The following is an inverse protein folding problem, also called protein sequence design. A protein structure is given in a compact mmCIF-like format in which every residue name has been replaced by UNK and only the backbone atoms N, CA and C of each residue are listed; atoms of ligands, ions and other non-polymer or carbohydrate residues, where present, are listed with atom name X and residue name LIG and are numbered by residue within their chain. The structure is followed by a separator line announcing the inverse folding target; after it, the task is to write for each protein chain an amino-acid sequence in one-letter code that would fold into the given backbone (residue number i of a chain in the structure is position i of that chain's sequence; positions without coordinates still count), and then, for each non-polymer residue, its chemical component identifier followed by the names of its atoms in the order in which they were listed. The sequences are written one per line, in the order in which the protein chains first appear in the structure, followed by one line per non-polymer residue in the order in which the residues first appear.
data_IF_822925476892
#
_entry.id   IF_822925476892
#
_cell.length_a   1.000
_cell.length_b   1.000
_cell.length_c   1.000
_cell.angle_alpha   90.00
_cell.angle_beta   90.00
_cell.angle_gamma   90.00
#
_symmetry.space_group_name_H-M   'P 1'
#
loop_
_entity.id
_entity.type
_entity.pdbx_description
1 polymer ?
#
# COMPACT_ATOMS: atom_id res chain seq x y z
N UNK A 1 -19.63 -1.33 10.12
CA UNK A 1 -19.57 0.08 8.86
C UNK A 1 -18.31 0.45 9.49
N UNK A 2 -18.27 1.37 8.46
CA UNK A 2 -16.97 2.78 9.03
C UNK A 2 -17.69 3.87 9.43
N UNK A 3 -17.65 4.68 10.56
CA UNK A 3 -18.33 5.95 10.52
C UNK A 3 -16.99 7.13 10.32
N UNK A 4 -17.18 7.40 8.67
CA UNK A 4 -16.30 8.57 8.28
C UNK A 4 -16.74 9.93 8.44
N UNK A 5 -16.06 10.41 9.32
CA UNK A 5 -16.44 12.07 9.81
C UNK A 5 -15.22 13.26 9.09
N UNK A 6 -15.58 14.59 8.82
CA UNK A 6 -14.91 15.64 9.06
C UNK A 6 -13.99 15.84 10.24
N UNK A 7 -12.49 15.83 10.11
CA UNK A 7 -11.93 16.04 11.56
C UNK A 7 -11.83 17.81 12.19
N UNK A 8 -12.17 17.88 13.00
CA UNK A 8 -12.17 19.43 13.58
C UNK A 8 -11.60 19.55 14.72
N UNK A 9 -11.17 20.84 15.58
CA UNK A 9 -10.73 20.71 17.06
C UNK A 9 -11.73 20.71 17.84
N UNK A 10 -12.87 20.99 17.35
CA UNK A 10 -14.23 20.68 18.37
C UNK A 10 -14.48 19.34 19.01
N UNK A 11 -14.79 18.83 18.12
CA UNK A 11 -15.86 17.44 18.06
C UNK A 11 -14.07 16.25 18.45
N UNK A 12 -13.02 16.44 17.56
CA UNK A 12 -11.93 15.60 17.93
C UNK A 12 -11.20 16.22 19.00
N UNK A 13 -11.12 17.16 19.97
CA UNK A 13 -10.42 17.40 20.43
C UNK A 13 -9.37 16.56 21.58
N UNK A 14 -10.03 15.78 22.16
CA UNK A 14 -9.48 14.68 22.56
C UNK A 14 -8.96 13.47 21.74
N UNK A 15 -8.74 13.18 20.50
CA UNK A 15 -8.91 12.14 19.93
C UNK A 15 -7.30 12.23 19.70
N UNK A 16 -7.19 10.51 19.73
CA UNK A 16 -5.49 10.80 20.18
C UNK A 16 -5.50 8.84 18.84
N UNK A 17 -4.70 8.50 18.25
CA UNK A 17 -4.32 7.65 17.88
C UNK A 17 -3.31 6.88 18.16
N UNK A 18 -3.75 5.12 18.17
CA UNK A 18 -2.91 4.64 18.60
C UNK A 18 -1.60 4.33 17.37
N UNK A 19 -0.39 4.30 17.58
CA UNK A 19 0.61 4.11 16.37
C UNK A 19 1.57 2.65 16.67
N UNK A 20 1.11 1.83 17.92
CA UNK A 20 1.55 0.92 17.89
C UNK A 20 0.99 -0.27 16.03
N UNK A 21 1.97 -1.39 16.04
CA UNK A 21 1.18 -2.08 15.06
C UNK A 21 0.39 -3.27 15.67
N UNK A 22 -0.38 -4.60 14.86
CA UNK A 22 -1.03 -5.42 15.38
C UNK A 22 -2.14 -5.75 14.73
N UNK A 23 -2.52 -6.91 14.94
CA UNK A 23 -3.63 -7.53 14.34
C UNK A 23 -5.18 -6.78 14.68
N UNK A 24 -5.30 -6.93 15.96
CA UNK A 24 -5.94 -6.13 16.43
C UNK A 24 -6.80 -4.72 15.75
N UNK A 25 -5.50 -3.53 15.43
CA UNK A 25 -6.27 -2.51 14.63
C UNK A 25 -6.60 -2.84 12.90
N UNK A 26 -6.47 -3.85 12.54
CA UNK A 26 -6.90 -4.70 10.77
C UNK A 26 -6.13 -4.88 9.92
N UNK A 27 -4.64 -4.92 10.75
CA UNK A 27 -3.51 -4.56 10.13
C UNK A 27 -2.89 -6.23 9.33
N UNK A 28 -3.95 -7.51 10.05
CA UNK A 28 -4.10 -8.61 9.36
C UNK A 28 -3.99 -8.64 7.84
N UNK A 29 -4.27 -8.04 7.25
CA UNK A 29 -4.24 -8.00 5.72
C UNK A 29 -2.80 -8.16 4.74
N UNK A 30 -3.52 -9.12 3.70
CA UNK A 30 -2.56 -10.29 2.26
C UNK A 30 -1.74 -8.71 1.86
N UNK A 31 -2.85 -7.49 1.80
CA UNK A 31 -1.66 -6.71 0.80
C UNK A 31 -2.17 -5.34 1.20
N UNK A 32 -1.46 -4.44 0.58
CA UNK A 32 -1.82 -3.17 0.34
C UNK A 32 -1.87 -2.23 -0.87
N UNK A 33 -2.77 -1.38 -1.25
CA UNK A 33 -3.03 -0.51 -2.33
C UNK A 33 -1.37 0.28 -2.23
N UNK A 34 -0.60 0.55 -3.11
CA UNK A 34 0.45 1.37 -3.55
C UNK A 34 0.78 2.26 -4.96
N UNK A 35 1.03 3.02 -5.20
CA UNK A 35 1.67 3.74 -6.24
C UNK A 35 2.32 4.21 -6.67
N UNK A 36 2.68 4.81 -7.56
CA UNK A 36 4.15 4.68 -9.03
C UNK A 36 5.58 5.72 -7.49
N UNK A 37 4.96 6.37 -7.28
CA UNK A 37 5.86 7.56 -6.45
C UNK A 37 6.38 7.16 -4.66
N UNK A 38 5.75 5.79 -4.66
CA UNK A 38 6.10 5.30 -3.58
C UNK A 38 6.50 3.75 -3.70
N UNK A 39 6.78 3.27 -4.72
CA UNK A 39 7.24 2.25 -5.46
C UNK A 39 8.66 2.00 -5.14
N UNK A 40 9.69 2.87 -5.23
CA UNK A 40 10.76 2.77 -4.44
C UNK A 40 11.17 2.12 -3.03
N UNK A 41 10.38 2.93 -1.86
CA UNK A 41 10.72 2.49 -0.73
C UNK A 41 10.12 1.12 -0.67
N UNK A 42 8.76 0.56 -1.42
CA UNK A 42 7.84 -0.25 -1.48
C UNK A 42 8.34 -2.01 -1.59
N UNK A 43 9.21 -1.49 -3.12
CA UNK A 43 9.99 -2.71 -3.55
C UNK A 43 11.46 -2.83 -3.18
N UNK A 44 11.80 -2.11 -1.71
CA UNK A 44 13.05 -2.78 -0.63
C UNK A 44 12.34 -4.01 0.52
N UNK A 45 11.17 -4.00 0.15
CA UNK A 45 10.59 -4.99 1.19
C UNK A 45 9.60 -6.05 0.86
N UNK A 46 8.99 -5.63 -0.11
CA UNK A 46 7.83 -6.08 -0.42
C UNK A 46 7.57 -6.68 -2.35
N UNK A 47 7.10 -7.45 -2.41
CA UNK A 47 6.57 -7.78 -3.87
C UNK A 47 5.63 -6.88 -4.10
N UNK A 48 5.63 -5.79 -5.34
CA UNK A 48 4.56 -5.29 -5.89
C UNK A 48 4.20 -5.97 -7.16
N UNK A 49 2.78 -6.03 -6.90
CA UNK A 49 2.03 -6.71 -8.34
C UNK A 49 0.76 -6.29 -8.55
N UNK A 50 0.13 -6.48 -9.62
CA UNK A 50 -1.15 -5.82 -10.00
C UNK A 50 -2.38 -7.08 -9.71
N UNK A 51 -3.14 -6.51 -9.00
CA UNK A 51 -4.28 -6.97 -9.60
C UNK A 51 -5.63 -6.40 -9.88
N UNK A 52 -6.63 -6.98 -10.45
CA UNK A 52 -7.66 -6.26 -11.00
C UNK A 52 -8.69 -5.37 -9.88
N UNK A 53 -9.00 -4.16 -10.30
CA UNK A 53 -10.18 -3.35 -9.08
C UNK A 53 -11.09 -4.41 -8.76
N UNK A 54 -11.89 -4.00 -7.53
CA UNK A 54 -12.89 -4.79 -7.36
C UNK A 54 -14.52 -4.65 -8.04
N UNK A 55 -14.68 -3.57 -9.08
CA UNK A 55 -15.52 -3.68 -10.17
C UNK A 55 -14.99 -4.21 -11.12
N UNK A 56 -13.79 -4.86 -11.40
CA UNK A 56 -13.14 -5.54 -12.42
C UNK A 56 -12.66 -4.56 -13.47
N UNK A 57 -13.01 -3.55 -13.86
CA UNK A 57 -12.73 -2.23 -14.84
C UNK A 57 -11.55 -1.86 -14.61
N UNK A 58 -10.36 -2.41 -14.14
CA UNK A 58 -9.22 -1.98 -13.92
C UNK A 58 -8.01 -2.41 -13.44
N UNK A 59 -6.77 -2.04 -12.92
CA UNK A 59 -6.03 -2.65 -11.97
C UNK A 59 -5.54 -1.78 -11.20
N UNK A 60 -5.01 -2.46 -10.01
CA UNK A 60 -4.30 -1.82 -9.15
C UNK A 60 -3.13 -2.17 -8.48
N UNK A 61 -1.72 -1.06 -8.45
CA UNK A 61 -0.72 -1.72 -8.40
C UNK A 61 -0.61 -2.15 -6.62
N UNK A 62 -0.37 -3.78 -5.91
CA UNK A 62 -0.70 -3.87 -4.42
C UNK A 62 0.81 -4.65 -4.18
N UNK A 63 1.48 -4.19 -2.57
CA UNK A 63 2.45 -4.45 -2.08
C UNK A 63 2.19 -6.03 -1.22
N UNK A 64 2.28 -7.31 -1.38
CA UNK A 64 2.15 -8.59 -0.72
C UNK A 64 2.76 -8.37 0.51
N UNK A 65 1.74 -9.05 1.27
CA UNK A 65 2.76 -9.43 2.78
C UNK A 65 2.46 -10.51 3.31
N UNK A 66 1.66 -11.30 2.29
CA UNK A 66 1.23 -12.70 2.64
C UNK A 66 1.11 -13.48 1.29
N UNK A 67 0.33 -14.80 1.67
CA UNK A 67 -0.24 -15.31 0.07
C UNK A 67 -1.88 -16.36 0.71
N UNK A 68 -1.95 -15.51 1.80
CA UNK A 68 -3.61 -16.13 2.00
C UNK A 68 -4.32 -14.65 2.32
N UNK A 69 -5.31 -14.49 2.35
CA UNK A 69 -6.16 -13.29 2.75
C UNK A 69 -6.77 -13.89 4.90
N UNK A 70 -6.35 -12.64 5.52
CA UNK A 70 -6.19 -12.61 6.67
C UNK A 70 -4.94 -12.85 7.20
N UNK A 71 -3.62 -12.34 6.23
CA UNK A 71 -2.48 -12.95 6.46
C UNK A 71 -1.64 -11.81 6.78
N UNK A 72 -0.51 -11.53 7.27
CA UNK A 72 -0.13 -10.44 7.46
C UNK A 72 1.71 -11.33 7.81
N UNK A 73 2.71 -11.09 6.88
CA UNK A 73 3.98 -11.99 7.13
C UNK A 73 5.34 -11.41 7.96
N UNK A 74 4.59 -9.96 7.99
CA UNK A 74 5.47 -8.78 8.93
C UNK A 74 4.87 -8.28 9.93
N UNK A 75 3.95 -8.73 10.37
CA UNK A 75 3.40 -8.27 11.88
C UNK A 75 4.30 -9.16 12.46
N UNK A 76 4.85 -9.19 13.73
CA UNK A 76 5.07 -9.82 14.97
C UNK A 76 5.27 -8.97 16.24
N UNK A 77 3.86 -9.58 16.81
CA UNK A 77 3.21 -8.93 18.11
C UNK A 77 3.29 -6.97 17.92
N UNK A 78 3.31 -6.45 18.64
CA UNK A 78 3.09 -4.96 18.18
C UNK A 78 4.34 -4.08 16.98
N UNK A 79 4.60 -4.92 15.98
CA UNK A 79 5.35 -4.23 15.12
C UNK A 79 5.66 -4.79 14.16
N UNK A 80 5.82 -3.64 13.10
CA UNK A 80 5.82 -3.99 11.49
C UNK A 80 7.44 -4.30 11.68
N UNK A 81 7.78 -5.70 10.94
CA UNK A 81 8.87 -6.43 11.17
C UNK A 81 9.18 -6.26 9.46
N UNK A 82 9.72 -4.89 9.13
CA UNK A 82 10.04 -4.17 7.79
C UNK A 82 11.12 -2.69 8.23
N UNK A 83 11.55 -2.08 7.28
CA UNK A 83 12.03 -0.47 7.73
C UNK A 83 10.83 0.49 6.90
N UNK A 84 9.97 -0.07 6.30
CA UNK A 84 8.92 0.72 5.76
C UNK A 84 7.34 0.37 5.34
N UNK A 85 6.63 0.89 6.10
CA UNK A 85 5.32 0.79 5.86
C UNK A 85 4.41 1.47 5.13
N UNK A 86 3.95 0.45 3.78
CA UNK A 86 3.44 1.25 3.07
C UNK A 86 1.95 2.20 3.39
N UNK A 87 1.94 3.40 3.13
CA UNK A 87 1.42 4.46 3.18
C UNK A 87 -0.84 4.47 3.59
N UNK A 88 -0.66 3.87 2.60
CA UNK A 88 -1.87 2.88 2.84
C UNK A 88 -2.21 2.13 4.27
N UNK A 89 -1.10 1.62 5.00
CA UNK A 89 -1.47 0.98 5.87
C UNK A 89 -1.15 2.01 7.25
N UNK A 90 -0.22 2.86 7.38
CA UNK A 90 0.22 3.77 7.85
C UNK A 90 -0.85 4.94 8.07
N UNK A 91 -1.72 5.42 6.88
CA UNK A 91 -2.24 6.62 7.08
C UNK A 91 -3.74 6.62 7.84
N UNK A 92 -3.99 5.24 8.38
CA UNK A 92 -5.02 4.61 9.44
C UNK A 92 -5.00 5.71 11.06
N UNK A 93 -6.12 5.77 11.16
CA UNK A 93 -7.79 6.08 10.87
C UNK A 93 -7.70 7.11 9.47
N UNK A 94 -6.78 7.99 9.22
CA UNK A 94 -7.16 8.71 8.41
C UNK A 94 -7.37 8.71 6.98
N UNK A 95 -8.45 9.78 6.27
CA UNK A 95 -8.49 9.71 4.81
C UNK A 95 -8.65 11.12 4.22
N UNK A 96 -8.26 11.43 2.99
CA UNK A 96 -8.28 12.32 2.36
C UNK A 96 -9.92 12.43 1.91
N UNK A 97 -10.96 13.86 2.25
CA UNK A 97 -12.14 13.74 1.16
C UNK A 97 -11.65 15.07 0.61
N UNK A 98 -12.43 14.93 -0.60
CA UNK A 98 -12.29 15.92 -1.53
C UNK A 98 -14.03 16.89 -1.32
N UNK A 99 -13.79 18.18 -1.10
CA UNK A 99 -14.93 19.07 -1.26
C UNK A 99 -14.60 20.51 -1.82
N UNK A 100 -15.32 20.14 -3.11
CA UNK A 100 -14.99 21.05 -4.54
C UNK A 100 -13.68 21.03 -4.74
N UNK A 101 -12.86 22.27 -4.73
CA UNK A 101 -11.26 22.46 -4.78
C UNK A 101 -10.18 21.84 -3.54
N UNK A 102 -10.96 22.02 -2.53
CA UNK A 102 -10.07 21.44 -1.11
C UNK A 102 -10.09 19.91 -0.52
N UNK A 103 -9.20 19.63 -0.14
CA UNK A 103 -8.88 18.44 0.03
C UNK A 103 -9.05 18.99 1.71
N UNK A 104 -9.43 17.66 2.73
CA UNK A 104 -10.14 17.81 3.88
C UNK A 104 -9.72 16.37 4.27
N UNK A 105 -9.10 16.55 5.36
CA UNK A 105 -8.75 15.23 6.63
C UNK A 105 -10.09 15.14 7.39
N UNK A 106 -10.12 13.29 6.92
CA UNK A 106 -11.33 13.15 7.64
C UNK A 106 -10.59 11.56 8.48
N UNK A 107 -11.31 11.17 9.38
CA UNK A 107 -11.24 10.15 10.63
C UNK A 107 -12.71 9.14 10.59
N UNK A 108 -11.72 7.88 10.34
CA UNK A 108 -12.87 7.02 10.61
C UNK A 108 -12.74 6.58 12.08
N UNK A 109 -13.91 6.88 12.95
CA UNK A 109 -14.12 7.18 14.59
C UNK A 109 -14.25 5.87 15.03
N UNK A 110 -14.56 4.86 14.12
CA UNK A 110 -14.79 3.26 14.55
C UNK A 110 -13.92 2.71 14.43
N UNK A 111 -12.16 3.01 13.82
CA UNK A 111 -11.36 2.54 13.77
C UNK A 111 -10.50 2.02 15.27
N UNK A 112 -10.14 0.99 14.83
CA UNK A 112 -9.63 0.48 16.47
C UNK A 112 -8.09 1.70 16.98
N UNK A 113 -7.89 1.96 16.45
CA UNK A 113 -6.35 2.64 16.41
C UNK A 113 -7.19 4.21 16.89
N UNK A 114 -8.41 4.35 17.44
CA UNK A 114 -8.82 5.63 17.57
C UNK A 114 -8.85 5.56 18.98
N UNK A 115 -8.19 6.68 19.87
CA UNK A 115 -8.62 6.46 21.05
C UNK A 115 -8.98 7.86 22.03
N UNK A 116 -9.18 8.40 23.67
CA UNK A 116 -9.58 9.42 23.72
C UNK A 116 -8.50 9.27 24.78
N UNK A 117 -7.65 8.24 25.58
CA UNK A 117 -6.38 7.97 26.48
C UNK A 117 -5.48 7.50 25.88
N UNK A 118 -5.05 7.20 25.12
CA UNK A 118 -3.88 5.80 24.41
C UNK A 118 -3.52 6.66 23.10
N UNK A 119 -2.18 6.87 22.87
CA UNK A 119 -1.44 7.25 21.60
C UNK A 119 -1.24 8.46 21.27
N UNK A 120 -0.71 9.16 20.15
CA UNK A 120 -0.65 10.11 19.92
C UNK A 120 -1.70 11.55 20.13
N UNK A 121 -1.62 12.79 20.35
CA UNK A 121 -2.36 13.27 20.17
C UNK A 121 -2.66 13.99 19.14
N UNK A 122 -3.87 14.44 18.40
CA UNK A 122 -4.18 14.68 17.01
C UNK A 122 -4.00 16.23 17.49
N UNK A 123 -4.42 16.73 18.23
CA UNK A 123 -4.63 18.23 18.40
C UNK A 123 -3.98 18.96 19.53
N UNK A 124 -3.18 19.98 19.77
CA UNK A 124 -2.75 20.66 20.83
C UNK A 124 -3.30 20.85 21.75
N UNK A 125 -3.58 21.19 23.42
CA UNK A 125 -4.29 21.47 24.40
C UNK A 125 -5.00 23.17 24.25
N UNK A 126 -4.33 23.86 23.23
CA UNK A 126 -4.85 25.33 23.10
C UNK A 126 -5.67 24.87 21.68
N UNK A 127 -6.12 24.15 20.99
CA UNK A 127 -6.67 24.51 19.44
C UNK A 127 -5.10 24.10 18.90
N UNK A 128 -5.14 23.76 17.46
CA UNK A 128 -4.09 23.40 16.59
C UNK A 128 -3.50 22.09 16.39
N UNK A 129 -2.95 21.76 15.43
CA UNK A 129 -2.59 20.16 14.66
C UNK A 129 -1.62 20.46 15.47
N UNK A 130 -1.53 18.94 16.00
CA UNK A 130 -0.17 17.89 16.47
C UNK A 130 0.93 17.87 15.10
N UNK A 131 2.11 17.56 15.63
CA UNK A 131 3.46 17.38 14.72
C UNK A 131 2.82 15.97 14.06
N UNK A 132 1.80 15.58 14.77
CA UNK A 132 1.43 13.79 13.98
C UNK A 132 0.34 14.17 12.71
N UNK A 133 -0.69 15.17 13.20
CA UNK A 133 -1.76 15.21 12.45
C UNK A 133 -0.83 16.22 11.16
N UNK A 134 0.11 17.02 11.13
CA UNK A 134 0.58 17.46 10.26
C UNK A 134 1.91 16.22 9.71
N UNK A 135 2.34 15.48 9.86
CA UNK A 135 2.88 14.05 9.37
C UNK A 135 2.12 13.54 8.24
N UNK A 136 0.38 13.25 9.30
CA UNK A 136 -0.69 12.25 8.82
C UNK A 136 -1.38 13.38 7.38
N UNK A 137 -1.32 14.54 7.65
CA UNK A 137 -1.70 15.01 6.52
C UNK A 137 -1.04 15.07 4.73
N UNK A 138 0.80 15.70 5.46
CA UNK A 138 1.24 15.44 4.36
C UNK A 138 1.59 13.75 3.51
N UNK A 139 1.31 13.36 4.33
CA UNK A 139 1.16 11.54 3.99
C UNK A 139 0.01 11.90 3.09
N UNK A 140 -1.07 11.50 3.84
CA UNK A 140 -2.21 11.61 2.73
C UNK A 140 -2.61 12.10 1.49
N UNK A 141 -1.28 13.42 1.58
CA UNK A 141 -1.55 14.45 0.06
C UNK A 141 -0.87 13.66 -0.81
N UNK A 142 0.04 12.91 -0.55
CA UNK A 142 1.45 12.23 -1.02
C UNK A 142 0.50 10.78 -1.71
N UNK A 143 -0.27 10.32 -1.01
CA UNK A 143 -0.96 8.83 -1.44
C UNK A 143 -2.69 9.72 -2.36
N UNK A 144 -2.77 10.72 -2.08
CA UNK A 144 -3.96 11.41 -3.11
C UNK A 144 -3.15 11.75 -4.32
N UNK A 145 -2.21 12.59 -4.31
CA UNK A 145 -1.35 12.50 -5.21
C UNK A 145 -0.65 11.14 -6.34
N UNK A 146 0.01 10.22 -5.81
CA UNK A 146 0.45 9.15 -6.36
C UNK A 146 -0.80 8.37 -6.95
N UNK A 147 -1.88 8.04 -6.12
CA UNK A 147 -3.31 7.61 -6.28
C UNK A 147 -3.63 8.36 -7.83
N UNK A 148 -3.54 9.63 -8.01
CA UNK A 148 -3.94 10.34 -9.64
C UNK A 148 -3.25 10.35 -10.32
N UNK A 149 -1.65 10.00 -10.41
CA UNK A 149 -0.91 9.32 -11.45
C UNK A 149 -0.82 7.86 -11.83
N UNK A 150 -1.48 7.32 -10.73
CA UNK A 150 -1.36 5.35 -11.50
C UNK A 150 -2.56 5.08 -12.44
N UNK A 151 -3.13 5.95 -12.50
CA UNK A 151 -4.31 5.60 -14.16
C UNK A 151 -3.10 5.64 -15.33
N UNK A 152 -2.53 6.73 -15.18
CA UNK A 152 -1.52 7.18 -16.48
C UNK A 152 -0.36 5.98 -16.44
N UNK A 153 0.18 5.82 -15.77
CA UNK A 153 0.71 4.10 -15.52
C UNK A 153 -0.04 3.28 -16.01
N UNK A 154 -0.72 3.11 -15.81
CA UNK A 154 -1.66 1.70 -16.05
C UNK A 154 -2.00 2.02 -17.96
N UNK A 155 -2.50 3.16 -18.14
CA UNK A 155 -2.76 2.99 -19.82
C UNK A 155 -1.35 2.94 -20.70
N UNK A 156 -0.52 3.82 -20.00
CA UNK A 156 1.33 2.68 -20.55
C UNK A 156 1.12 1.36 -21.01
N UNK A 157 1.26 0.79 -19.63
CA UNK A 157 1.41 -0.82 -19.83
C UNK A 157 0.20 -1.38 -20.30
N UNK A 158 -0.97 -1.47 -20.57
CA UNK A 158 -1.87 -1.98 -21.24
C UNK A 158 -1.73 -1.38 -22.35
N UNK A 159 -1.59 -0.15 -23.04
CA UNK A 159 -1.14 -0.28 -24.32
C UNK A 159 -0.05 -0.49 -24.48
N UNK A 160 0.73 -1.26 -24.05
CA UNK A 160 1.83 -1.84 -24.30
C UNK A 160 2.24 -2.85 -24.39
N UNK A 161 1.02 -4.10 -23.60
CA UNK A 161 1.01 -5.27 -23.21
C UNK A 161 1.94 -5.38 -22.31
N UNK A 162 1.79 -4.94 -21.57
CA UNK A 162 2.96 -5.24 -20.24
C UNK A 162 2.70 -5.79 -19.10
N UNK A 163 1.45 -6.14 -19.05
CA UNK A 163 0.66 -6.47 -17.87
C UNK A 163 0.30 -8.00 -18.47
N UNK A 164 1.31 -9.42 -17.96
CA UNK A 164 0.93 -10.74 -18.20
C UNK A 164 0.41 -11.09 -16.71
N UNK A 165 -0.57 -12.11 -16.48
CA UNK A 165 -1.39 -12.82 -15.50
C UNK A 165 -0.12 -13.68 -14.92
N UNK A 166 -0.06 -13.91 -13.59
CA UNK A 166 1.08 -14.53 -13.54
C UNK A 166 0.43 -16.06 -11.69
N UNK A 167 1.02 -17.04 -11.83
CA UNK A 167 0.98 -18.43 -10.67
C UNK A 167 2.28 -18.33 -10.08
N UNK A 168 1.46 -18.22 -8.95
CA UNK A 168 3.09 -18.69 -8.21
C UNK A 168 2.25 -19.14 -7.10
N UNK A 169 3.60 -20.52 -7.36
CA UNK A 169 3.35 -22.01 -6.58
C UNK A 169 4.23 -22.19 -4.94
N UNK A 170 4.13 -21.86 -4.37
CA UNK A 170 5.10 -22.22 -3.23
C UNK A 170 5.45 -23.45 -2.31
N UNK A 171 6.14 -24.33 -2.70
CA UNK A 171 6.41 -25.34 -1.44
C UNK A 171 6.98 -24.84 -0.31
N UNK A 172 6.29 -25.42 0.90
CA UNK A 172 6.84 -24.83 1.86
C UNK A 172 7.68 -25.90 2.84
N UNK A 173 8.95 -26.07 3.58
CA UNK A 173 10.06 -26.29 4.42
C UNK A 173 8.77 -27.83 5.02
N UNK A 174 7.16 -27.58 5.29
CA UNK A 174 6.40 -28.47 6.19
C UNK A 174 5.49 -29.28 5.17
N UNK A 175 6.43 -29.00 3.70
CA UNK A 175 5.48 -29.79 2.31
C UNK A 175 4.13 -29.05 1.96
N UNK A 176 3.59 -27.87 2.80
CA UNK A 176 2.59 -27.30 2.35
C UNK A 176 2.44 -26.81 1.15
N UNK A 177 1.44 -26.49 0.47
CA UNK A 177 1.34 -25.94 -0.71
C UNK A 177 0.50 -24.30 -0.38
N UNK A 178 0.90 -23.70 -1.03
CA UNK A 178 0.67 -22.29 -1.29
C UNK A 178 0.39 -21.59 -2.50
N UNK A 179 -0.66 -21.00 -3.16
CA UNK A 179 -0.90 -20.54 -4.98
C UNK A 179 -1.36 -19.61 -4.61
N UNK A 180 -0.55 -18.70 -5.28
CA UNK A 180 -0.89 -16.89 -5.29
C UNK A 180 -1.52 -17.02 -6.59
N UNK A 181 -2.54 -16.66 -6.82
CA UNK A 181 -3.34 -16.48 -8.11
C UNK A 181 -4.13 -15.05 -8.21
N UNK A 182 -4.31 -14.77 -9.56
CA UNK A 182 -5.30 -13.23 -9.97
C UNK A 182 -4.54 -12.33 -9.72
N UNK A 183 -2.98 -12.16 -9.62
CA UNK A 183 -2.14 -11.04 -9.82
C UNK A 183 -1.78 -11.37 -10.95
N UNK A 184 -1.08 -10.35 -11.23
CA UNK A 184 -0.61 -9.60 -12.72
C UNK A 184 1.14 -9.04 -12.37
N UNK A 185 1.75 -9.06 -13.22
CA UNK A 185 3.17 -8.68 -13.28
C UNK A 185 3.58 -7.94 -14.65
N UNK A 186 4.80 -7.47 -14.52
CA UNK A 186 5.49 -7.07 -15.82
C UNK A 186 6.06 -8.38 -16.45
N UNK A 187 5.25 -8.00 -17.99
CA UNK A 187 6.00 -9.02 -19.14
C UNK A 187 7.33 -8.59 -19.70
N UNK A 188 8.53 -9.46 -19.40
CA UNK A 188 10.08 -8.92 -19.69
C UNK A 188 10.52 -9.11 -20.84
N UNK A 189 9.76 -9.79 -21.39
CA UNK A 189 9.65 -10.53 -23.09
C UNK A 189 9.45 -9.12 -23.43
N UNK A 190 8.01 -8.72 -23.29
CA UNK A 190 7.48 -7.52 -24.38
C UNK A 190 8.28 -6.09 -23.68
N UNK A 191 8.88 -5.81 -22.60
CA UNK A 191 9.46 -5.02 -22.29
C UNK A 191 10.84 -4.78 -23.19
N UNK A 192 11.42 -5.95 -23.16
CA UNK A 192 12.49 -5.65 -23.73
C UNK A 192 12.95 -5.49 -25.33
N UNK A 193 11.15 -6.05 -25.67
CA UNK A 193 10.91 -5.83 -27.17
C UNK A 193 10.45 -4.93 -27.58
N UNK A 194 10.36 -4.02 -26.49
CA UNK A 194 9.89 -2.31 -26.82
C UNK A 194 11.26 -1.72 -28.08
N UNK A 195 10.12 -1.03 -28.74
CA UNK A 195 11.12 -0.04 -29.76
C UNK A 195 11.67 1.01 -29.13
N UNK A 196 12.83 1.43 -29.79
CA UNK A 196 13.19 2.73 -29.12
C UNK A 196 12.23 3.84 -28.60
N UNK A 197 11.36 4.03 -29.82
CA UNK A 197 10.32 5.53 -29.70
C UNK A 197 9.30 5.44 -28.20
N UNK A 198 8.85 3.86 -27.93
CA UNK A 198 8.40 3.11 -27.01
C UNK A 198 8.94 3.55 -25.46
N UNK A 199 10.13 3.54 -25.64
CA UNK A 199 10.67 3.45 -24.10
C UNK A 199 11.62 4.91 -23.89
N UNK A 200 11.74 5.67 -24.80
CA UNK A 200 11.88 6.82 -24.89
C UNK A 200 10.64 7.69 -24.45
N UNK A 201 9.02 7.16 -24.71
CA UNK A 201 7.90 7.95 -23.97
C UNK A 201 7.84 7.24 -22.81
N UNK A 202 8.10 5.94 -22.53
CA UNK A 202 8.11 5.37 -21.22
C UNK A 202 8.79 6.35 -20.10
N UNK A 203 10.13 6.47 -20.94
CA UNK A 203 10.99 7.27 -19.84
C UNK A 203 10.70 8.93 -19.88
N UNK A 204 10.46 9.63 -20.59
CA UNK A 204 9.56 10.59 -20.47
C UNK A 204 8.61 10.81 -19.56
N UNK A 205 7.97 10.37 -19.50
CA UNK A 205 6.81 9.99 -18.43
C UNK A 205 7.09 9.88 -17.32
N UNK A 206 8.18 8.94 -16.96
CA UNK A 206 8.67 8.33 -15.90
C UNK A 206 7.79 7.37 -15.70
N UNK A 207 7.72 6.08 -15.98
CA UNK A 207 6.39 5.19 -16.39
C UNK A 207 7.81 4.17 -16.36
N UNK A 208 9.31 4.18 -17.05
CA UNK A 208 10.27 3.17 -16.60
C UNK A 208 11.02 2.73 -15.80
N UNK A 209 10.67 3.99 -14.87
CA UNK A 209 11.10 3.97 -13.41
C UNK A 209 10.10 2.88 -12.47
N UNK A 210 9.25 3.06 -12.78
CA UNK A 210 8.07 2.18 -12.21
C UNK A 210 8.14 1.17 -12.03
N UNK A 211 7.92 1.05 -13.82
CA UNK A 211 8.41 -0.39 -14.53
C UNK A 211 9.12 -1.45 -13.75
N UNK A 212 10.77 -1.08 -13.64
CA UNK A 212 11.86 -1.31 -12.93
C UNK A 212 11.78 -1.91 -11.79
N UNK A 213 10.78 -0.98 -10.51
CA UNK A 213 10.85 -0.95 -9.81
C UNK A 213 9.39 -2.47 -9.02
N UNK A 214 9.15 -2.51 -10.30
CA UNK A 214 8.08 -3.62 -10.11
C UNK A 214 8.63 -4.98 -10.40
N UNK A 215 9.57 -4.77 -11.43
CA UNK A 215 10.67 -5.97 -11.84
C UNK A 215 11.54 -6.43 -10.38
N UNK A 216 12.14 -5.35 -10.29
CA UNK A 216 12.63 -5.42 -8.70
C UNK A 216 12.44 -6.09 -7.75
N UNK A 217 11.46 -5.91 -7.45
CA UNK A 217 10.15 -6.04 -6.27
C UNK A 217 10.55 -7.57 -6.29
N UNK A 218 10.28 -8.25 -7.64
CA UNK A 218 9.71 -9.56 -7.61
C UNK A 218 10.89 -10.87 -6.78
N UNK A 219 11.98 -9.95 -6.63
CA UNK A 219 13.12 -11.06 -5.89
C UNK A 219 12.82 -10.82 -4.02
N UNK A 220 12.04 -10.06 -3.63
CA UNK A 220 11.02 -10.19 -2.64
C UNK A 220 9.92 -11.56 -2.39
N UNK A 221 9.49 -11.82 -3.09
CA UNK A 221 8.73 -13.16 -2.92
C UNK A 221 9.73 -14.64 -2.37
N UNK A 222 10.85 -14.57 -2.75
CA UNK A 222 11.65 -15.25 -1.79
C UNK A 222 11.91 -14.99 -0.26
N UNK A 223 12.33 -13.55 0.03
CA UNK A 223 12.25 -13.33 1.41
C UNK A 223 10.65 -13.17 1.65
N UNK A 224 9.46 -13.54 1.39
CA UNK A 224 8.18 -13.67 1.48
C UNK A 224 7.94 -15.13 1.52
N UNK A 225 8.84 -16.08 1.21
CA UNK A 225 8.73 -17.22 1.43
C UNK A 225 9.26 -17.67 2.59
N UNK A 226 10.69 -17.40 2.55
CA UNK A 226 11.24 -17.46 4.38
C UNK A 226 10.72 -17.40 4.96
N UNK A 227 10.00 -16.16 5.40
CA UNK A 227 9.21 -15.34 6.64
C UNK A 227 8.00 -16.31 6.34
N UNK A 228 7.19 -17.11 5.86
CA UNK A 228 6.30 -18.36 5.67
C UNK A 228 6.52 -19.23 6.48
N UNK A 229 7.88 -19.89 5.85
CA UNK A 229 8.34 -21.13 6.13
C UNK A 229 8.85 -20.90 8.23
N UNK A 230 9.22 -19.27 8.23
CA UNK A 230 9.51 -19.15 9.66
C UNK A 230 8.66 -18.81 10.47
N UNK A 231 7.56 -18.63 9.74
CA UNK A 231 6.28 -18.73 10.93
C UNK A 231 5.60 -20.08 11.27
N UNK A 232 6.27 -20.71 10.69
CA UNK A 232 5.56 -22.76 10.75
C UNK A 232 6.33 -23.47 11.04
N UNK A 233 8.08 -22.84 11.53
CA UNK A 233 8.74 -24.20 12.24
C UNK A 233 8.80 -23.35 13.99
#
# INVERSE_FOLDING_TARGET
MSTTVLLNNVDHKDLRVITRHGAQFGERQMSAVTFPSEFRDVQACYPIVFRKTTDGLGFEPVALFGFQDEENLFLKDERWDAPYVPMMIERQPFMIGVNGSELMVHVDVDNPRVSRSEGEPVFLPHGGNSEFLERASSMLLAIHQGLQATPALLAALLQHELLESFVLDVELDDGSQNRLVGFYTINEDRLSALGADAVAALHQAGHLHSIYMVLASLSNFRMLIDRKNAAHG
#
